data_IF_943293117895
#
_entry.id   IF_943293117895
#
_cell.length_a   1.000
_cell.length_b   1.000
_cell.length_c   1.000
_cell.angle_alpha   90.00
_cell.angle_beta   90.00
_cell.angle_gamma   90.00
#
_symmetry.space_group_name_H-M   'P 1'
#
loop_
_entity.id
_entity.type
_entity.pdbx_description
1 polymer ?
#
# COMPACT_ATOMS: atom_id res chain seq x y z
N UNK A 1 -17.07 -2.94 -16.45
CA UNK A 1 -15.90 -3.53 -17.58
C UNK A 1 -14.81 -3.20 -16.64
N UNK A 2 -13.96 -3.74 -16.11
CA UNK A 2 -12.52 -4.08 -16.21
C UNK A 2 -12.23 -5.59 -15.21
N UNK A 3 -12.60 -6.43 -15.83
CA UNK A 3 -11.94 -7.80 -15.22
C UNK A 3 -10.74 -8.00 -14.31
N UNK A 4 -10.70 -8.00 -13.06
CA UNK A 4 -9.84 -8.86 -12.73
C UNK A 4 -9.49 -9.82 -13.25
N UNK A 5 -8.33 -9.73 -14.23
CA UNK A 5 -8.20 -11.05 -14.97
C UNK A 5 -6.59 -11.36 -13.94
N UNK A 6 -6.89 -12.53 -13.41
CA UNK A 6 -6.39 -13.43 -11.78
C UNK A 6 -5.14 -13.62 -12.84
N UNK A 7 -3.96 -12.85 -13.10
CA UNK A 7 -2.60 -13.55 -13.66
C UNK A 7 -2.50 -14.87 -12.31
N UNK A 8 -2.76 -15.80 -12.79
CA UNK A 8 -2.55 -17.65 -12.63
C UNK A 8 -1.09 -17.70 -12.90
N UNK A 9 -0.89 -17.54 -13.86
CA UNK A 9 0.64 -17.69 -13.63
C UNK A 9 1.52 -16.96 -13.89
N UNK A 10 2.98 -16.93 -13.47
CA UNK A 10 3.62 -15.67 -12.92
C UNK A 10 5.60 -16.41 -13.38
N UNK A 11 5.93 -15.36 -14.15
CA UNK A 11 7.01 -15.85 -14.94
C UNK A 11 8.48 -15.20 -14.16
N UNK A 12 9.44 -15.78 -13.41
CA UNK A 12 10.28 -15.27 -12.62
C UNK A 12 11.45 -15.74 -13.39
N UNK A 13 12.32 -14.87 -13.80
CA UNK A 13 14.10 -14.76 -14.17
C UNK A 13 14.66 -14.33 -13.57
N UNK A 14 15.94 -15.45 -12.90
CA UNK A 14 16.84 -14.37 -12.21
C UNK A 14 17.60 -15.52 -12.33
N UNK A 15 19.04 -14.71 -12.55
CA UNK A 15 20.50 -15.25 -12.70
C UNK A 15 20.96 -16.18 -10.99
N UNK A 16 21.58 -17.11 -11.22
CA UNK A 16 21.77 -17.92 -10.30
C UNK A 16 22.69 -19.23 -10.87
N UNK A 17 24.23 -19.40 -10.03
CA UNK A 17 25.26 -19.82 -10.20
C UNK A 17 24.95 -21.77 -9.97
N UNK A 18 23.81 -21.74 -9.57
CA UNK A 18 23.08 -23.02 -8.96
C UNK A 18 22.00 -22.73 -8.38
N UNK A 19 21.01 -23.63 -8.85
CA UNK A 19 19.30 -23.61 -8.52
C UNK A 19 19.32 -24.64 -6.98
N UNK A 20 19.19 -23.88 -5.87
CA UNK A 20 18.84 -24.90 -4.69
C UNK A 20 17.59 -24.25 -4.01
N UNK A 21 16.86 -24.67 -3.11
CA UNK A 21 15.20 -24.06 -2.41
C UNK A 21 15.56 -23.00 -2.12
N UNK A 22 16.57 -22.82 -1.18
CA UNK A 22 17.01 -21.80 -0.26
C UNK A 22 17.09 -20.29 -1.40
N UNK A 23 17.42 -20.27 -2.99
CA UNK A 23 17.83 -19.46 -3.59
C UNK A 23 15.86 -19.23 -4.20
N UNK A 24 15.49 -20.22 -4.54
CA UNK A 24 14.27 -20.55 -5.24
C UNK A 24 13.29 -19.63 -4.00
N UNK A 25 13.32 -20.39 -2.69
CA UNK A 25 12.46 -19.29 -1.75
C UNK A 25 12.97 -17.68 -1.27
N UNK A 26 14.50 -17.61 -1.56
CA UNK A 26 15.08 -16.38 -1.62
C UNK A 26 14.07 -14.76 -2.80
N UNK A 27 14.32 -15.52 -3.95
CA UNK A 27 13.52 -15.43 -5.63
C UNK A 27 12.00 -15.10 -5.31
N UNK A 28 11.39 -16.21 -4.56
CA UNK A 28 10.10 -15.85 -4.00
C UNK A 28 9.77 -14.70 -3.60
N UNK A 29 10.27 -14.85 -2.19
CA UNK A 29 10.03 -13.63 -1.22
C UNK A 29 10.41 -12.33 -1.80
N UNK A 30 11.49 -12.33 -2.56
CA UNK A 30 11.54 -10.86 -3.44
C UNK A 30 10.45 -10.41 -4.02
N UNK A 31 10.06 -11.23 -5.12
CA UNK A 31 8.63 -11.32 -5.67
C UNK A 31 7.43 -10.89 -4.91
N UNK A 32 7.01 -10.68 -3.69
CA UNK A 32 6.14 -10.85 -2.91
C UNK A 32 6.77 -9.61 -2.43
N UNK A 33 7.40 -9.16 -1.82
CA UNK A 33 7.98 -7.78 -0.95
C UNK A 33 7.66 -6.73 -2.23
N UNK A 34 8.26 -7.14 -3.52
CA UNK A 34 8.21 -6.46 -4.81
C UNK A 34 6.61 -5.90 -4.90
N UNK A 35 5.67 -6.86 -5.03
CA UNK A 35 4.41 -6.97 -5.19
C UNK A 35 3.74 -6.24 -4.01
N UNK A 36 4.07 -5.84 -2.71
CA UNK A 36 3.80 -5.60 -1.58
C UNK A 36 3.82 -4.08 -1.49
N UNK A 37 5.04 -3.51 -2.61
CA UNK A 37 6.10 -2.20 -2.49
C UNK A 37 5.67 -1.74 -3.56
N UNK A 38 5.20 -2.24 -4.46
CA UNK A 38 4.47 -1.78 -6.13
C UNK A 38 2.78 -0.68 -5.52
N UNK A 39 2.23 -1.73 -4.73
CA UNK A 39 1.12 -0.52 -4.34
C UNK A 39 2.28 0.65 -3.09
N UNK A 40 2.52 2.20 -4.13
CA UNK A 40 2.43 3.09 -3.57
C UNK A 40 1.64 3.17 -2.78
N UNK A 41 1.85 3.55 -0.85
CA UNK A 41 0.93 3.81 0.18
C UNK A 41 0.13 5.09 -0.91
N UNK A 42 -1.12 5.04 -0.85
CA UNK A 42 -1.70 6.38 -1.09
C UNK A 42 -1.46 7.08 -0.26
N UNK A 43 -1.16 8.25 -0.24
CA UNK A 43 -0.93 9.55 0.50
C UNK A 43 -1.77 10.55 0.42
N UNK A 44 -2.41 11.12 1.86
CA UNK A 44 -3.40 11.83 1.27
C UNK A 44 -4.88 10.78 1.67
N UNK A 45 -5.80 11.23 1.23
CA UNK A 45 -7.43 10.86 1.13
C UNK A 45 -7.86 9.23 0.90
N UNK A 46 -8.13 8.32 1.65
CA UNK A 46 -8.74 7.33 1.35
C UNK A 46 -9.44 6.72 1.90
N UNK A 47 -10.00 5.39 2.03
CA UNK A 47 -10.97 5.23 2.17
C UNK A 47 -11.17 4.44 3.77
N UNK A 48 -12.23 4.80 4.86
CA UNK A 48 -12.05 3.77 6.26
C UNK A 48 -11.58 2.45 6.28
N UNK A 49 -11.97 1.91 5.40
CA UNK A 49 -11.35 0.55 5.27
C UNK A 49 -10.12 0.35 5.05
N UNK A 50 -9.44 1.08 3.85
CA UNK A 50 -7.79 1.09 3.42
C UNK A 50 -7.04 1.29 4.67
N UNK A 51 -7.71 2.32 5.57
CA UNK A 51 -6.56 3.14 6.68
C UNK A 51 -7.15 2.21 7.88
N UNK A 52 -8.14 1.46 8.12
CA UNK A 52 -7.97 0.43 9.29
C UNK A 52 -6.92 -0.63 8.76
N UNK A 53 -7.27 -0.80 7.54
CA UNK A 53 -6.78 -2.15 6.99
C UNK A 53 -4.90 -2.42 6.91
N UNK A 54 -4.15 -0.73 7.62
CA UNK A 54 -3.01 -0.94 7.12
C UNK A 54 -2.27 -1.18 8.54
N UNK A 55 -3.34 -1.78 9.28
CA UNK A 55 -2.96 -2.20 11.01
C UNK A 55 -2.10 -1.43 11.95
N UNK A 56 -1.76 0.14 11.20
CA UNK A 56 -1.72 1.25 12.31
C UNK A 56 -2.71 1.54 12.90
N UNK A 57 -2.81 1.75 14.40
CA UNK A 57 -4.22 2.18 14.89
C UNK A 57 -4.71 3.50 14.32
N UNK A 58 -6.28 3.73 14.27
CA UNK A 58 -6.30 4.75 13.33
C UNK A 58 -7.11 5.73 14.54
N UNK A 59 -6.27 6.99 15.00
CA UNK A 59 -6.40 8.13 15.74
C UNK A 59 -7.64 8.96 14.87
N UNK A 60 -8.99 9.34 15.72
CA UNK A 60 -9.86 10.06 15.41
C UNK A 60 -9.42 11.48 15.69
N UNK A 61 -9.85 12.85 15.04
CA UNK A 61 -9.67 14.03 15.10
C UNK A 61 -11.06 14.84 14.33
N UNK A 62 -11.41 15.60 15.56
CA UNK A 62 -12.95 16.24 14.94
C UNK A 62 -12.14 17.30 14.55
N UNK A 63 -12.31 17.82 12.89
CA UNK A 63 -12.11 18.55 11.97
C UNK A 63 -13.06 19.68 11.78
N UNK A 64 -13.25 20.89 11.72
CA UNK A 64 -14.49 21.83 11.48
C UNK A 64 -14.19 22.12 9.68
N UNK A 65 -15.16 22.81 9.57
CA UNK A 65 -15.42 23.03 7.75
C UNK A 65 -14.15 24.60 7.98
N UNK A 66 -13.45 25.43 8.96
CA UNK A 66 -12.84 26.00 8.94
C UNK A 66 -11.28 25.30 8.71
N UNK A 67 -11.11 24.38 9.22
CA UNK A 67 -9.45 23.95 9.74
C UNK A 67 -9.33 22.71 8.37
N UNK A 68 -10.72 21.84 7.42
CA UNK A 68 -10.51 20.93 6.92
C UNK A 68 -9.53 21.17 5.65
N UNK A 69 -9.87 22.31 5.32
CA UNK A 69 -8.43 22.61 3.74
C UNK A 69 -6.72 22.70 4.49
N UNK A 70 -6.99 23.49 5.55
CA UNK A 70 -5.23 23.15 6.10
C UNK A 70 -5.27 22.09 6.48
N UNK A 71 -5.78 20.99 7.47
CA UNK A 71 -5.36 19.83 7.46
C UNK A 71 -5.21 19.10 6.07
N UNK A 72 -6.00 19.24 5.36
CA UNK A 72 -5.29 18.07 3.85
C UNK A 72 -3.95 18.60 3.40
N UNK A 73 -3.22 19.94 3.34
CA UNK A 73 -2.62 20.44 2.82
C UNK A 73 -1.11 19.69 3.93
N UNK A 74 -1.55 20.31 5.46
CA UNK A 74 -0.13 19.61 6.38
C UNK A 74 -0.32 17.70 5.90
N UNK A 75 -1.18 17.57 6.03
CA UNK A 75 -1.20 15.94 5.70
C UNK A 75 -0.81 15.67 4.58
N UNK A 76 -0.48 16.15 3.36
CA UNK A 76 0.07 15.70 2.28
C UNK A 76 1.46 16.27 2.16
N UNK A 77 2.02 17.16 3.19
CA UNK A 77 3.18 17.59 3.23
C UNK A 77 3.99 16.79 4.17
N UNK A 78 3.35 16.02 5.15
CA UNK A 78 3.61 14.94 5.82
C UNK A 78 3.67 13.42 5.36
N UNK A 79 3.12 13.32 4.40
CA UNK A 79 2.53 12.03 4.29
C UNK A 79 1.71 10.98 5.01
N UNK A 80 0.71 12.00 5.69
CA UNK A 80 -0.21 11.38 6.35
C UNK A 80 -1.36 11.25 5.48
N UNK A 81 -1.89 9.83 6.00
CA UNK A 81 -2.60 8.78 5.32
C UNK A 81 -4.61 9.43 6.36
N UNK A 82 -5.36 9.62 5.73
CA UNK A 82 -6.29 9.96 6.28
C UNK A 82 -7.82 9.99 5.84
N UNK A 83 -9.00 9.45 6.53
CA UNK A 83 -10.26 9.11 5.86
C UNK A 83 -11.11 10.70 6.47
N UNK A 84 -11.83 10.75 5.88
CA UNK A 84 -13.10 12.16 6.88
C UNK A 84 -14.56 11.03 6.44
N UNK A 85 -14.96 11.14 7.82
CA UNK A 85 -16.56 10.44 7.83
C UNK A 85 -17.10 11.37 8.38
N UNK A 86 -18.39 11.60 7.61
CA UNK A 86 -19.40 12.43 7.89
C UNK A 86 -20.45 12.17 9.32
#
# INVERSE_FOLDING_TARGET
MQEEVTQKTIALVFKSSRLTADVLKKAMKMYLEHHKQGKQMPHGKISVKELVGQGMGASSIEVTDNNIKSFERVAKKYNVQFAVKK
#
